data_IF_068327138982
#
_entry.id   IF_068327138982
#
_cell.length_a   1.000
_cell.length_b   1.000
_cell.length_c   1.000
_cell.angle_alpha   90.00
_cell.angle_beta   90.00
_cell.angle_gamma   90.00
#
_symmetry.space_group_name_H-M   'P 1'
#
loop_
_entity.id
_entity.type
_entity.pdbx_description
1 polymer ?
#
# COMPACT_ATOMS: atom_id res chain seq x y z
N UNK A 1 -15.91 -16.72 0.26
CA UNK A 1 -15.54 -15.55 -0.71
C UNK A 1 -14.00 -15.42 0.38
N UNK A 2 -13.08 -15.31 -0.75
CA UNK A 2 -11.45 -14.77 -0.52
C UNK A 2 -10.74 -13.87 0.57
N UNK A 3 -10.38 -13.63 1.03
CA UNK A 3 -9.86 -12.90 2.17
C UNK A 3 -9.27 -11.83 1.60
N UNK A 4 -9.28 -10.26 1.47
CA UNK A 4 -8.85 -9.50 0.92
C UNK A 4 -7.14 -9.73 0.92
N UNK A 5 -6.79 -10.55 1.96
CA UNK A 5 -5.39 -10.34 2.66
C UNK A 5 -4.65 -11.68 1.46
N UNK A 6 -5.15 -12.21 1.07
CA UNK A 6 -5.16 -12.93 -0.16
C UNK A 6 -4.32 -13.01 -1.21
N UNK A 7 -3.99 -11.92 -1.29
CA UNK A 7 -3.43 -10.86 -2.18
C UNK A 7 -1.44 -10.97 -1.79
N UNK A 8 -1.39 -11.41 -0.93
CA UNK A 8 -0.09 -11.26 -0.31
C UNK A 8 0.27 -12.75 -0.28
N UNK A 9 -0.24 -13.62 -0.85
CA UNK A 9 -0.43 -14.85 -0.74
C UNK A 9 0.52 -15.34 -2.34
N UNK A 10 1.99 -15.77 -2.14
CA UNK A 10 2.92 -16.46 -2.96
C UNK A 10 2.37 -17.01 -4.23
N UNK A 11 2.11 -16.74 -5.14
CA UNK A 11 2.38 -18.07 -6.50
C UNK A 11 3.02 -18.30 -7.15
N UNK A 12 4.52 -18.77 -6.39
CA UNK A 12 5.37 -19.47 -6.99
C UNK A 12 6.22 -19.97 -5.66
N UNK A 13 7.41 -20.73 -6.45
CA UNK A 13 8.20 -21.08 -5.46
C UNK A 13 9.45 -20.84 -4.84
N UNK A 14 9.12 -19.22 -5.08
CA UNK A 14 10.28 -18.41 -4.73
C UNK A 14 10.11 -17.80 -3.29
N UNK A 15 11.21 -18.12 -2.15
CA UNK A 15 11.23 -17.60 -0.72
C UNK A 15 11.54 -16.61 -0.40
N UNK A 16 12.48 -16.00 -1.16
CA UNK A 16 12.83 -14.77 -1.28
C UNK A 16 12.24 -13.40 -1.44
N UNK A 17 11.79 -12.32 -0.70
CA UNK A 17 11.60 -11.42 -0.57
C UNK A 17 9.87 -11.06 -0.62
N UNK A 18 9.27 -10.15 0.02
CA UNK A 18 7.63 -9.33 -0.35
C UNK A 18 7.83 -9.39 -1.68
N UNK A 19 6.99 -9.59 -2.27
CA UNK A 19 7.33 -9.01 -3.66
C UNK A 19 6.19 -7.97 -3.79
N UNK A 20 6.32 -5.96 -4.68
CA UNK A 20 5.45 -5.46 -4.68
C UNK A 20 4.16 -5.72 -5.19
N UNK A 21 3.29 -5.13 -4.74
CA UNK A 21 1.94 -5.67 -5.34
C UNK A 21 1.29 -4.19 -5.91
N UNK A 22 0.74 -4.24 -7.03
CA UNK A 22 0.14 -3.25 -7.48
C UNK A 22 -1.63 -3.78 -7.78
N UNK A 23 -2.02 -2.96 -7.22
CA UNK A 23 -3.76 -3.37 -7.61
C UNK A 23 -4.34 -1.89 -8.00
N UNK A 24 -4.71 -2.26 -9.76
CA UNK A 24 -5.42 -1.84 -10.31
C UNK A 24 -6.92 -1.29 -10.71
N UNK A 25 -7.62 -0.30 -10.78
CA UNK A 25 -8.85 -0.44 -10.99
C UNK A 25 -9.24 0.99 -11.46
N UNK A 26 -10.80 0.86 -12.29
CA UNK A 26 -11.40 2.31 -12.47
C UNK A 26 -11.85 2.60 -11.32
N UNK A 27 -12.18 3.76 -11.54
CA UNK A 27 -12.76 4.94 -10.09
C UNK A 27 -14.11 4.27 -9.31
N UNK A 28 -14.25 4.61 -8.24
CA UNK A 28 -15.05 4.22 -7.83
C UNK A 28 -15.36 2.17 -7.43
N UNK A 29 -14.75 1.47 -8.82
CA UNK A 29 -14.26 0.03 -8.22
C UNK A 29 -14.18 -0.34 -7.09
N UNK A 30 -13.83 0.36 -5.43
CA UNK A 30 -13.72 0.02 -4.43
C UNK A 30 -12.29 -0.33 -4.19
N UNK A 31 -11.53 0.08 -4.93
CA UNK A 31 -9.78 0.14 -4.24
C UNK A 31 -9.37 0.40 -2.82
N UNK A 32 -9.79 1.66 -2.59
CA UNK A 32 -9.72 2.32 -1.10
C UNK A 32 -10.72 1.10 -0.29
N UNK A 33 -11.61 0.88 -0.70
CA UNK A 33 -12.65 -0.59 0.32
C UNK A 33 -11.68 -1.69 0.33
N UNK A 34 -11.17 -1.94 -0.27
CA UNK A 34 -9.91 -3.38 -0.35
C UNK A 34 -8.83 -2.99 0.65
N UNK A 35 -8.11 -1.98 0.44
CA UNK A 35 -6.90 -1.44 0.94
C UNK A 35 -7.58 -0.96 2.69
N UNK A 36 -8.87 -0.84 3.02
CA UNK A 36 -9.65 -0.82 3.92
C UNK A 36 -9.66 -1.72 5.33
N UNK A 37 -10.26 -2.95 3.69
CA UNK A 37 -10.87 -4.20 4.43
C UNK A 37 -9.77 -5.06 4.34
N UNK A 38 -7.93 -4.83 4.26
CA UNK A 38 -7.10 -5.42 4.55
C UNK A 38 -6.50 -4.99 5.78
N UNK A 39 -6.81 -3.75 6.10
CA UNK A 39 -6.53 -3.01 7.41
C UNK A 39 -7.12 -3.33 8.66
N UNK A 40 -8.38 -3.80 8.38
CA UNK A 40 -9.35 -4.26 9.40
C UNK A 40 -8.82 -5.66 9.36
N UNK A 41 -9.09 -6.56 8.54
CA UNK A 41 -8.42 -7.94 8.56
C UNK A 41 -6.83 -8.39 9.80
N UNK A 42 -6.07 -7.35 9.77
CA UNK A 42 -5.12 -7.01 10.20
C UNK A 42 -5.57 -6.64 11.81
N UNK A 43 -6.28 -5.61 11.80
CA UNK A 43 -6.95 -5.13 13.66
C UNK A 43 -7.22 -6.65 14.09
N UNK A 44 -8.04 -7.51 13.29
CA UNK A 44 -9.29 -8.52 14.25
C UNK A 44 -8.23 -9.80 13.59
N UNK A 45 -7.09 -9.65 13.51
CA UNK A 45 -6.26 -10.72 13.37
C UNK A 45 -6.71 -11.87 12.69
N UNK A 46 -7.89 -11.57 11.95
CA UNK A 46 -8.42 -12.71 10.74
C UNK A 46 -7.19 -12.91 9.40
N UNK A 47 -5.96 -12.62 9.58
CA UNK A 47 -5.08 -12.78 7.95
C UNK A 47 -4.18 -13.41 8.65
N UNK A 48 -3.85 -14.27 8.37
CA UNK A 48 -2.45 -15.45 9.06
C UNK A 48 -1.33 -14.72 8.18
N UNK A 49 -1.40 -14.48 7.25
CA UNK A 49 -0.24 -13.26 6.63
C UNK A 49 0.12 -11.86 7.10
N UNK A 50 -0.55 -11.56 7.50
CA UNK A 50 -0.67 -10.13 8.72
C UNK A 50 -0.48 -10.26 9.80
N UNK A 51 -0.77 -11.66 10.58
CA UNK A 51 -0.19 -11.97 11.76
C UNK A 51 0.92 -11.34 11.98
N UNK A 52 1.55 -11.00 13.52
CA UNK A 52 2.94 -10.49 13.89
C UNK A 52 2.83 -9.51 12.99
N UNK A 53 2.49 -8.75 11.82
CA UNK A 53 3.32 -7.90 11.53
C UNK A 53 2.52 -6.09 11.32
N UNK A 54 3.21 -5.34 11.07
CA UNK A 54 2.66 -4.22 11.08
C UNK A 54 2.44 -3.65 9.80
N UNK A 55 0.95 -2.92 9.97
CA UNK A 55 0.30 -2.77 8.66
C UNK A 55 0.25 -1.08 9.06
N UNK A 56 1.10 -0.49 7.93
CA UNK A 56 0.54 1.24 7.31
C UNK A 56 -0.44 0.92 6.52
N UNK A 57 -0.80 2.01 6.96
CA UNK A 57 -1.84 2.65 5.30
C UNK A 57 -1.89 3.99 5.04
N UNK A 58 -0.88 4.35 4.26
CA UNK A 58 -0.68 5.85 3.54
C UNK A 58 -1.03 6.41 2.40
N UNK A 59 -2.30 7.25 2.49
CA UNK A 59 -3.10 7.64 1.18
C UNK A 59 -1.98 8.36 0.11
N UNK A 60 -1.88 8.77 -0.84
CA UNK A 60 -0.97 9.40 -1.81
C UNK A 60 -1.00 10.75 -1.83
N UNK A 61 -2.76 10.95 -1.54
CA UNK A 61 -3.25 12.37 -1.64
C UNK A 61 -2.55 13.26 -0.97
N UNK A 62 -2.00 12.80 -0.22
CA UNK A 62 -0.89 13.56 1.35
C UNK A 62 0.26 14.10 0.98
N UNK A 63 0.43 13.82 -0.35
CA UNK A 63 2.08 14.49 -0.53
C UNK A 63 1.61 14.78 -2.07
N UNK A 64 2.59 16.08 -2.39
CA UNK A 64 2.67 16.93 -3.15
C UNK A 64 4.34 16.67 -3.71
N UNK A 65 4.33 17.40 -4.74
CA UNK A 65 6.34 17.85 -5.00
C UNK A 65 6.90 17.97 -3.79
N UNK A 66 7.15 18.25 -2.94
CA UNK A 66 7.57 18.92 -1.63
C UNK A 66 8.22 17.31 -1.47
N UNK A 67 9.37 17.98 -0.84
CA UNK A 67 10.23 16.72 0.12
C UNK A 67 10.02 16.01 1.07
N UNK A 68 10.05 14.83 1.06
CA UNK A 68 9.56 14.44 2.61
C UNK A 68 10.60 13.04 2.99
N UNK A 69 10.39 12.27 3.65
CA UNK A 69 10.88 11.01 4.42
C UNK A 69 10.13 10.29 4.92
N UNK A 70 10.37 8.64 4.92
CA UNK A 70 9.58 7.98 6.08
C UNK A 70 9.43 8.52 7.25
N UNK A 71 9.45 8.96 8.09
CA UNK A 71 9.45 9.49 9.07
C UNK A 71 8.27 10.23 9.16
N UNK A 72 8.39 10.97 8.50
CA UNK A 72 7.17 12.26 8.03
C UNK A 72 5.90 11.66 7.66
N UNK A 73 6.38 10.44 6.54
CA UNK A 73 5.02 9.95 6.06
C UNK A 73 4.41 9.30 6.72
N UNK A 74 5.13 8.67 7.97
CA UNK A 74 3.94 8.08 8.99
C UNK A 74 3.20 9.13 9.76
N UNK A 75 3.22 9.82 9.82
CA UNK A 75 2.21 11.22 10.20
C UNK A 75 0.86 10.64 9.47
N UNK A 76 0.94 10.39 8.54
CA UNK A 76 -0.49 10.46 7.33
C UNK A 76 -1.15 8.99 7.40
N UNK A 77 -0.05 8.35 8.38
CA UNK A 77 -0.67 6.88 8.78
C UNK A 77 -2.29 6.99 8.88
N UNK A 78 -3.33 6.09 8.15
CA UNK A 78 -4.57 6.18 9.03
C UNK A 78 -5.15 4.68 9.79
N UNK A 79 -5.74 5.28 10.71
CA UNK A 79 -6.36 4.66 12.09
C UNK A 79 -5.17 3.86 13.08
N UNK A 80 -4.32 5.43 13.11
CA UNK A 80 -3.29 4.90 14.40
C UNK A 80 -3.65 6.07 14.98
N UNK A 81 -3.90 5.86 16.28
CA UNK A 81 -3.95 7.28 17.26
C UNK A 81 -2.59 7.03 17.75
N UNK A 82 -1.75 8.00 17.35
CA UNK A 82 -0.82 7.99 17.71
C UNK A 82 -0.12 9.36 18.12
N UNK A 83 0.02 9.55 19.05
CA UNK A 83 1.58 10.92 19.46
C UNK A 83 2.44 10.74 18.78
N UNK A 84 2.96 12.76 19.17
CA UNK A 84 4.77 12.46 17.97
C UNK A 84 5.36 11.82 18.65
N UNK A 85 6.02 11.59 19.87
CA UNK A 85 6.34 10.49 20.36
C UNK A 85 6.14 9.13 19.81
N UNK A 86 5.15 8.39 19.89
CA UNK A 86 4.73 7.10 19.17
C UNK A 86 5.25 7.17 17.91
N UNK A 87 5.32 7.99 16.66
CA UNK A 87 5.37 8.15 15.56
C UNK A 87 6.91 7.56 15.30
N UNK A 88 8.01 8.84 16.34
CA UNK A 88 9.33 8.29 16.43
C UNK A 88 9.70 6.79 16.59
N UNK A 89 8.89 6.19 17.82
CA UNK A 89 9.42 4.90 18.28
C UNK A 89 8.97 3.91 17.32
N UNK A 90 7.76 4.05 16.54
CA UNK A 90 7.26 3.61 15.39
C UNK A 90 8.02 3.64 14.00
N UNK A 91 9.05 4.47 14.22
CA UNK A 91 9.64 4.72 12.69
C UNK A 91 10.87 3.78 12.98
N UNK A 92 11.99 3.81 14.08
CA UNK A 92 12.76 3.02 14.68
C UNK A 92 12.76 1.88 14.44
N UNK A 93 11.48 1.28 15.43
CA UNK A 93 11.05 0.17 14.98
C UNK A 93 10.92 -0.44 13.35
N UNK A 94 10.00 -0.14 12.79
CA UNK A 94 9.70 -0.46 11.66
C UNK A 94 11.61 -0.99 10.64
N UNK A 95 12.24 0.29 10.87
CA UNK A 95 13.66 0.01 10.51
C UNK A 95 14.59 -0.55 11.04
N UNK A 96 14.25 -1.32 12.16
CA UNK A 96 14.76 -2.84 13.10
C UNK A 96 14.28 -3.76 12.75
N UNK A 97 12.92 -3.34 12.22
CA UNK A 97 11.90 -5.35 11.85
C UNK A 97 11.51 -5.10 10.40
N UNK A 98 12.34 -4.67 9.34
CA UNK A 98 11.48 -4.42 8.16
C UNK A 98 10.30 -5.22 7.42
N UNK A 99 11.02 -6.81 7.56
CA UNK A 99 10.22 -7.94 7.25
C UNK A 99 9.33 -7.72 7.94
N UNK A 100 8.74 -7.22 8.66
CA UNK A 100 7.64 -7.58 9.94
C UNK A 100 6.72 -6.29 9.64
N UNK A 101 7.04 -5.56 8.05
CA UNK A 101 6.81 -4.41 7.80
C UNK A 101 5.42 -4.66 6.49
N UNK A 102 4.50 -4.12 6.50
CA UNK A 102 3.70 -3.91 5.60
C UNK A 102 3.03 -2.76 5.15
N UNK A 103 3.89 -1.88 3.85
CA UNK A 103 2.80 -0.46 3.58
C UNK A 103 1.67 -0.77 2.49
N UNK A 104 1.17 -0.13 2.79
CA UNK A 104 -0.41 -0.01 2.24
C UNK A 104 -0.51 1.67 1.29
N UNK A 105 0.31 2.16 0.13
CA UNK A 105 -0.39 3.39 -0.13
C UNK A 105 -1.21 3.22 -1.33
N UNK A 106 -2.28 4.29 -1.03
CA UNK A 106 -3.80 4.23 -1.80
C UNK A 106 -3.59 5.53 -2.35
N UNK A 107 -3.78 5.31 -3.68
CA UNK A 107 -4.28 5.83 -4.37
C UNK A 107 -2.94 6.59 -5.65
N UNK A 108 -1.78 6.10 -5.88
CA UNK A 108 -0.54 6.73 -6.63
C UNK A 108 -1.35 7.73 -7.82
N UNK A 109 -2.48 7.32 -8.68
CA UNK A 109 -2.83 8.78 -9.36
C UNK A 109 -3.68 9.74 -8.83
N UNK A 110 -3.85 9.85 -7.21
CA UNK A 110 -3.68 11.38 -6.68
C UNK A 110 -2.63 11.96 -6.29
N UNK A 111 -1.39 11.35 -6.82
CA UNK A 111 -0.16 11.89 -6.58
C UNK A 111 0.27 13.40 -8.23
N UNK A 112 0.14 14.60 -7.38
CA UNK A 112 0.63 15.48 -8.23
C UNK A 112 1.93 15.70 -8.37
N UNK A 113 2.61 14.88 -9.06
CA UNK A 113 4.07 15.13 -9.04
C UNK A 113 4.64 14.26 -10.46
N UNK A 114 5.88 15.56 -10.73
CA UNK A 114 6.65 14.72 -12.46
C UNK A 114 7.32 13.34 -12.41
N UNK A 115 6.61 12.63 -13.18
CA UNK A 115 7.12 11.04 -13.41
C UNK A 115 8.55 11.06 -13.59
N UNK A 116 8.98 12.08 -14.22
CA UNK A 116 10.41 12.42 -14.67
C UNK A 116 11.35 12.32 -13.42
N UNK A 117 10.89 12.34 -11.80
CA UNK A 117 11.54 12.35 -10.82
C UNK A 117 11.88 11.00 -10.58
N UNK A 118 11.53 10.03 -11.05
CA UNK A 118 11.51 8.57 -10.99
C UNK A 118 12.99 8.41 -11.85
N UNK A 119 13.45 8.97 -12.00
CA UNK A 119 14.77 8.63 -13.45
C UNK A 119 15.64 9.20 -12.82
N UNK A 120 15.45 10.07 -11.74
CA UNK A 120 16.86 10.99 -10.95
C UNK A 120 17.53 9.65 -10.18
N UNK A 121 18.84 9.61 -10.16
CA UNK A 121 19.66 8.93 -9.07
C UNK A 121 19.81 9.63 -8.06
N UNK A 122 18.99 9.67 -7.25
CA UNK A 122 18.93 10.27 -5.75
C UNK A 122 19.80 9.38 -5.35
N UNK A 123 20.88 9.49 -4.16
CA UNK A 123 21.98 9.17 -3.33
C UNK A 123 20.75 8.55 -1.96
N UNK A 124 19.77 8.20 -2.15
CA UNK A 124 18.73 7.52 -1.01
C UNK A 124 18.90 6.50 -0.46
N UNK A 125 19.84 6.49 0.49
CA UNK A 125 20.30 5.65 1.31
C UNK A 125 19.94 5.01 2.60
N UNK A 126 19.18 6.50 3.36
CA UNK A 126 18.77 5.98 4.59
C UNK A 126 16.96 6.43 4.39
N UNK A 127 16.11 5.89 5.13
CA UNK A 127 14.58 5.68 5.01
C UNK A 127 14.30 7.48 5.90
N UNK A 128 15.33 7.96 6.60
CA UNK A 128 15.37 9.44 7.25
C UNK A 128 15.67 10.47 6.26
N UNK A 129 16.24 10.09 5.01
CA UNK A 129 17.05 11.07 4.21
C UNK A 129 15.68 11.84 3.34
N UNK A 130 15.85 12.68 3.18
CA UNK A 130 14.63 14.29 2.79
C UNK A 130 14.75 13.56 0.52
N UNK A 131 13.77 13.30 0.26
CA UNK A 131 13.67 13.53 -1.14
C UNK A 131 12.21 13.31 -1.54
N UNK A 132 12.24 13.33 -3.02
CA UNK A 132 10.98 13.29 -3.58
C UNK A 132 10.07 11.81 -3.54
N UNK A 133 8.65 12.21 -2.67
CA UNK A 133 7.95 11.07 -2.87
C UNK A 133 8.48 9.71 -3.91
N UNK A 134 7.99 9.76 -4.95
CA UNK A 134 8.17 8.96 -5.75
C UNK A 134 9.75 7.98 -6.17
N UNK A 135 10.89 8.80 -6.00
CA UNK A 135 12.21 8.27 -5.30
C UNK A 135 12.08 7.32 -3.81
N UNK A 136 11.22 8.11 -3.24
CA UNK A 136 11.25 6.46 -1.66
C UNK A 136 10.55 6.16 -2.09
N UNK A 137 9.17 6.02 -2.57
CA UNK A 137 8.47 4.97 -3.63
C UNK A 137 9.45 3.63 -4.18
N UNK A 138 10.39 4.41 -5.31
CA UNK A 138 10.72 3.70 -5.98
C UNK A 138 11.94 2.74 -5.13
N UNK A 139 12.66 3.09 -4.41
CA UNK A 139 13.60 2.64 -3.52
C UNK A 139 12.97 1.85 -2.27
N UNK A 140 11.79 2.03 -1.99
CA UNK A 140 11.23 1.12 -1.28
C UNK A 140 10.75 -0.29 -1.68
N UNK A 141 10.40 -0.16 -2.98
CA UNK A 141 10.07 -1.21 -4.30
C UNK A 141 11.18 -2.27 -4.19
N UNK A 142 12.22 -1.40 -4.56
CA UNK A 142 13.63 -1.82 -4.79
C UNK A 142 13.86 -2.43 -3.38
N UNK A 143 13.41 -2.85 -2.56
CA UNK A 143 14.08 -3.18 -0.98
C UNK A 143 15.49 -2.52 -1.24
N UNK A 144 15.77 -1.72 -1.32
CA UNK A 144 16.81 -0.56 -0.82
C UNK A 144 16.39 0.11 0.21
N UNK A 145 15.38 0.20 0.18
CA UNK A 145 14.78 1.16 1.65
C UNK A 145 13.94 0.09 2.25
N UNK A 146 14.05 0.08 3.74
CA UNK A 146 13.60 -1.55 4.31
C UNK A 146 13.84 -2.38 3.91
N UNK A 147 14.80 -3.27 3.64
CA UNK A 147 14.95 -4.34 2.89
C UNK A 147 13.99 -5.68 3.24
N UNK A 148 13.23 -6.46 2.90
CA UNK A 148 11.81 -7.35 3.49
C UNK A 148 10.55 -6.42 3.50
N UNK A 149 10.55 -5.06 4.14
CA UNK A 149 8.88 -4.74 3.85
C UNK A 149 8.17 -5.50 2.57
N UNK A 150 6.83 -5.63 2.67
CA UNK A 150 6.08 -5.42 1.90
C UNK A 150 5.45 -4.29 1.58
N UNK A 151 5.53 -3.88 0.15
CA UNK A 151 4.47 -3.05 -0.19
C UNK A 151 3.43 -3.19 -1.11
N UNK A 152 2.18 -2.44 -1.15
CA UNK A 152 1.18 -2.68 -1.95
C UNK A 152 0.19 -1.15 -2.45
N UNK A 153 0.44 -0.80 -3.31
CA UNK A 153 0.12 0.32 -3.84
C UNK A 153 -1.37 0.35 -4.38
N UNK A 154 -2.20 1.14 -4.46
CA UNK A 154 -3.63 0.99 -5.86
C UNK A 154 -3.57 2.15 -6.30
N UNK A 155 -3.86 1.81 -7.78
CA UNK A 155 -4.16 3.55 -8.56
C UNK A 155 -4.90 3.14 -9.34
N UNK A 156 -5.33 4.03 -10.35
CA UNK A 156 -6.34 4.05 -11.43
C UNK A 156 -5.26 3.87 -12.50
N UNK A 157 -5.88 3.21 -13.77
CA UNK A 157 -5.20 3.10 -15.26
C UNK A 157 -4.82 3.97 -15.85
N UNK A 158 -5.14 5.73 -15.08
CA UNK A 158 -4.48 6.52 -15.67
C UNK A 158 -3.16 6.87 -15.37
N UNK A 159 -2.77 6.67 -14.28
CA UNK A 159 -1.41 6.68 -13.86
C UNK A 159 -0.32 5.56 -14.26
N UNK A 160 -0.81 4.86 -15.36
CA UNK A 160 -0.11 4.10 -16.03
C UNK A 160 1.37 4.20 -16.10
N UNK A 161 1.57 6.00 -16.45
CA UNK A 161 2.55 6.18 -17.20
C UNK A 161 3.77 6.26 -15.60
N UNK A 162 3.77 6.38 -14.64
CA UNK A 162 3.95 6.59 -13.81
C UNK A 162 4.35 5.21 -12.74
N UNK A 163 3.10 4.12 -13.13
CA UNK A 163 3.45 2.67 -12.53
C UNK A 163 4.43 1.81 -13.32
N UNK A 164 4.49 1.29 -14.36
CA UNK A 164 5.45 1.25 -15.76
C UNK A 164 6.55 1.23 -15.42
N UNK A 165 7.22 2.22 -14.50
CA UNK A 165 8.34 2.38 -14.35
C UNK A 165 8.52 1.99 -12.81
N UNK A 166 7.53 1.41 -12.47
CA UNK A 166 7.92 1.03 -10.93
C UNK A 166 8.50 -0.30 -10.79
N UNK A 167 9.51 -1.24 -9.84
CA UNK A 167 9.65 -2.43 -10.28
C UNK A 167 8.49 -3.63 -9.24
N UNK A 168 7.39 -3.41 -9.80
CA UNK A 168 6.23 -4.17 -9.82
C UNK A 168 6.45 -5.89 -9.99
N UNK A 169 6.23 -6.73 -9.15
CA UNK A 169 6.66 -8.20 -9.70
C UNK A 169 5.18 -8.93 -9.75
N UNK A 170 4.00 -8.14 -8.76
CA UNK A 170 2.83 -8.70 -9.14
C UNK A 170 1.89 -7.69 -9.35
N UNK A 171 0.66 -7.72 -10.28
CA UNK A 171 -0.23 -6.64 -11.05
C UNK A 171 -1.38 -7.61 -10.45
N UNK A 172 -3.12 -7.06 -10.27
CA UNK A 172 -4.07 -7.55 -9.66
C UNK A 172 -4.79 -6.27 -10.19
N UNK A 173 -5.52 -6.64 -10.94
CA UNK A 173 -6.63 -6.25 -11.77
C UNK A 173 -8.06 -5.88 -10.70
N UNK A 174 -8.92 -4.95 -10.19
CA UNK A 174 -9.90 -5.03 -9.26
C UNK A 174 -11.28 -4.80 -10.43
N UNK A 175 -11.91 -6.09 -10.99
CA UNK A 175 -12.86 -5.90 -11.75
C UNK A 175 -14.07 -5.62 -11.35
N UNK A 176 -14.43 -5.28 -9.90
CA UNK A 176 -15.87 -5.10 -9.20
C UNK A 176 -16.54 -5.74 -9.05
N UNK A 177 -18.12 -5.76 -8.90
CA UNK A 177 -18.47 -6.90 -8.43
C UNK A 177 -19.06 -7.66 -9.01
N UNK A 178 -19.55 -8.73 -9.58
CA UNK A 178 -20.99 -10.02 -10.49
C UNK A 178 -21.67 -9.57 -10.08
N UNK A 179 -22.98 -9.62 -10.94
CA UNK A 179 -24.13 -9.26 -10.85
C UNK A 179 -24.74 -10.18 -9.16
N UNK A 180 -24.13 -11.45 -9.40
CA UNK A 180 -24.72 -12.37 -8.20
C UNK A 180 -24.03 -11.61 -6.69
N UNK A 181 -23.02 -11.25 -6.95
CA UNK A 181 -22.15 -10.46 -5.79
C UNK A 181 -22.99 -9.27 -5.28
N UNK A 182 -23.70 -8.00 -6.49
CA UNK A 182 -24.15 -7.18 -6.49
C UNK A 182 -25.74 -7.62 -5.77
N UNK A 183 -26.35 -8.43 -6.59
CA UNK A 183 -27.50 -9.17 -5.60
C UNK A 183 -27.66 -9.59 -4.13
N UNK A 184 -26.75 -10.17 -4.24
CA UNK A 184 -25.87 -10.68 -2.44
C UNK A 184 -26.02 -9.46 -1.59
N UNK A 185 -25.07 -8.60 -2.24
CA UNK A 185 -25.09 -7.07 -1.18
C UNK A 185 -25.85 -6.52 -1.17
N UNK A 186 -26.60 -6.41 -2.13
CA UNK A 186 -28.48 -5.75 -1.96
C UNK A 186 -29.39 -6.33 -0.72
N UNK A 187 -29.41 -7.94 -1.37
CA UNK A 187 -30.19 -8.30 0.12
C UNK A 187 -29.81 -8.20 1.39
N UNK A 188 -28.34 -8.44 1.37
CA UNK A 188 -27.65 -8.32 2.89
C UNK A 188 -27.91 -6.78 3.75
N UNK A 189 -27.85 -5.71 2.38
CA UNK A 189 -27.41 -4.37 3.44
C UNK A 189 -29.57 -4.09 2.95
N UNK A 190 -30.25 -4.26 1.68
CA UNK A 190 -31.59 -3.69 2.27
C UNK A 190 -32.65 -4.48 3.03
N UNK A 191 -31.90 -5.55 3.35
CA UNK A 191 -33.17 -6.66 3.48
C UNK A 191 -33.60 -7.07 2.86
N UNK A 192 -34.52 -8.67 3.27
CA UNK A 192 -35.99 -8.85 2.53
C UNK A 192 -37.09 -8.02 2.48
N UNK A 193 -36.89 -6.60 2.16
CA UNK A 193 -38.18 -6.02 1.95
C UNK A 193 -38.75 -6.44 0.65
N UNK A 194 -40.00 -7.23 1.15
CA UNK A 194 -41.36 -7.78 0.12
C UNK A 194 -41.82 -6.68 -0.32
#
# INVERSE_FOLDING_TARGET
MGKASDLFKHTGTSKCHPKPILVVGRPGIGKTTLTKKIFNEWKQEKSEFLRGKIVILIPFRHFSEDETNLRAMLKYAQGLNMTSADYDYMYEYICFIPNDVVFIFDGLDELACDKNLLNQETGLNDPGQKANILPILKKLLEGKLLPGATVLITSRPTAESIYEHLPIDKEVEVLGFHKKQIESYVKEFCGNDK
#
